data_IF_184677559312
#
_entry.id   IF_184677559312
#
_cell.length_a   1.000
_cell.length_b   1.000
_cell.length_c   1.000
_cell.angle_alpha   90.00
_cell.angle_beta   90.00
_cell.angle_gamma   90.00
#
_symmetry.space_group_name_H-M   'P 1'
#
loop_
_entity.id
_entity.type
_entity.pdbx_description
1 polymer ?
#
# COMPACT_ATOMS: atom_id res chain seq x y z
N UNK A 1 -2.36 -0.89 -25.98
CA UNK A 1 -3.36 0.11 -25.65
C UNK A 1 -2.22 0.84 -23.97
N UNK A 2 -1.82 1.81 -24.35
CA UNK A 2 -0.89 2.43 -22.95
C UNK A 2 -1.86 3.12 -21.84
N UNK A 3 -2.19 2.61 -20.91
CA UNK A 3 -2.40 2.73 -19.53
C UNK A 3 -1.65 3.84 -18.23
N UNK A 4 -1.62 4.81 -18.36
CA UNK A 4 -0.95 5.46 -17.29
C UNK A 4 -2.21 4.75 -16.02
N UNK A 5 -1.63 4.42 -14.94
CA UNK A 5 -2.44 4.12 -13.81
C UNK A 5 -3.15 2.81 -13.56
N UNK A 6 -4.52 2.65 -13.43
CA UNK A 6 -5.15 2.04 -12.79
C UNK A 6 -5.01 0.64 -13.56
N UNK A 7 -5.02 -0.68 -13.65
CA UNK A 7 -4.78 -2.07 -13.83
C UNK A 7 -6.21 -2.36 -13.06
N UNK A 8 -7.22 -3.06 -14.34
CA UNK A 8 -7.66 -3.81 -13.71
C UNK A 8 -8.05 -5.34 -14.28
N UNK A 9 -7.53 -5.97 -13.00
CA UNK A 9 -7.62 -7.68 -13.28
C UNK A 9 -8.81 -8.08 -13.99
N UNK A 10 -8.52 -9.43 -14.99
CA UNK A 10 -9.90 -9.62 -16.15
C UNK A 10 -11.19 -10.23 -15.23
N UNK A 11 -10.82 -9.83 -13.71
CA UNK A 11 -12.69 -10.18 -13.37
C UNK A 11 -13.12 -9.19 -12.93
N UNK A 12 -12.69 -8.05 -13.43
CA UNK A 12 -13.25 -6.45 -13.64
C UNK A 12 -13.25 -5.95 -12.43
N UNK A 13 -13.15 -6.70 -10.92
CA UNK A 13 -13.92 -6.26 -9.87
C UNK A 13 -12.15 -5.91 -9.12
N UNK A 14 -11.24 -5.94 -9.68
CA UNK A 14 -9.79 -5.63 -8.56
C UNK A 14 -8.80 -4.19 -9.57
N UNK A 15 -8.51 -3.31 -8.74
CA UNK A 15 -8.30 -2.40 -9.46
C UNK A 15 -6.72 -1.82 -8.87
N UNK A 16 -5.75 -1.98 -9.09
CA UNK A 16 -4.06 -2.31 -9.00
C UNK A 16 -3.19 -0.95 -8.95
N UNK A 17 -2.35 -0.21 -8.85
CA UNK A 17 -1.77 0.95 -8.78
C UNK A 17 -0.49 0.82 -9.66
N UNK A 18 0.23 1.17 -10.58
CA UNK A 18 1.48 1.15 -10.86
C UNK A 18 2.04 2.14 -11.67
N UNK A 19 3.50 2.69 -11.53
CA UNK A 19 4.55 4.36 -12.18
C UNK A 19 4.71 3.57 -13.20
N UNK A 20 4.50 3.42 -14.31
CA UNK A 20 4.98 3.46 -15.43
C UNK A 20 6.22 4.51 -16.17
N UNK A 21 7.24 3.94 -16.91
CA UNK A 21 8.44 4.83 -17.46
C UNK A 21 7.98 5.60 -19.14
N UNK A 22 8.23 6.96 -19.05
CA UNK A 22 8.00 8.01 -20.26
C UNK A 22 9.10 7.60 -21.42
N UNK A 23 8.89 7.00 -22.84
CA UNK A 23 9.75 6.38 -23.74
C UNK A 23 10.57 7.44 -24.19
N UNK A 24 11.00 8.75 -23.67
CA UNK A 24 11.66 9.84 -24.05
C UNK A 24 13.07 9.87 -22.99
N UNK A 25 12.80 9.11 -21.88
CA UNK A 25 14.22 8.78 -20.54
C UNK A 25 13.23 7.99 -19.85
N UNK A 26 12.93 6.71 -19.66
CA UNK A 26 12.51 5.83 -19.14
C UNK A 26 13.03 5.72 -17.60
N UNK A 27 12.29 6.58 -16.76
CA UNK A 27 12.64 6.35 -15.19
C UNK A 27 12.68 5.18 -14.92
N UNK A 28 13.99 4.38 -13.89
CA UNK A 28 13.71 2.94 -13.77
C UNK A 28 13.08 3.05 -12.65
N UNK A 29 11.80 1.93 -12.79
CA UNK A 29 11.21 2.17 -11.85
C UNK A 29 11.30 0.40 -10.81
N UNK A 30 11.55 0.53 -10.03
CA UNK A 30 11.99 -0.21 -9.06
C UNK A 30 11.03 -0.90 -8.23
N UNK A 31 10.76 -2.37 -8.35
CA UNK A 31 9.67 -2.61 -7.50
C UNK A 31 10.56 -3.83 -6.86
N UNK A 32 10.15 -3.62 -5.64
CA UNK A 32 10.18 -4.22 -3.95
C UNK A 32 9.40 -5.46 -3.63
N UNK A 33 9.12 -6.12 -2.95
CA UNK A 33 8.26 -7.00 -2.87
C UNK A 33 8.95 -8.07 -1.64
N UNK A 34 7.80 -7.25 -0.80
CA UNK A 34 8.33 -7.64 1.26
C UNK A 34 7.54 -8.66 1.61
N UNK A 35 7.92 -9.71 2.09
CA UNK A 35 7.15 -10.56 2.74
C UNK A 35 7.04 -12.25 2.74
N UNK A 36 6.87 -12.80 3.22
CA UNK A 36 6.79 -14.66 3.56
C UNK A 36 6.85 -15.21 2.37
N UNK A 37 6.66 -14.92 0.99
CA UNK A 37 6.94 -16.09 -0.25
C UNK A 37 7.36 -14.88 -1.32
N UNK A 38 8.79 -15.10 -1.53
CA UNK A 38 9.33 -15.26 -2.95
C UNK A 38 8.47 -15.64 -4.09
N UNK A 39 7.58 -16.36 -4.01
CA UNK A 39 7.30 -17.27 -5.54
C UNK A 39 6.24 -16.21 -6.29
N UNK A 40 5.84 -14.99 -5.73
CA UNK A 40 5.42 -14.36 -6.11
C UNK A 40 5.92 -13.23 -7.07
N UNK A 41 6.83 -12.95 -6.81
CA UNK A 41 8.12 -11.91 -7.77
C UNK A 41 7.79 -12.09 -9.07
N UNK A 42 7.93 -11.41 -9.68
CA UNK A 42 8.32 -11.29 -10.86
C UNK A 42 8.89 -11.18 -11.62
N UNK A 43 9.93 -11.39 -12.95
CA UNK A 43 11.01 -10.95 -13.62
C UNK A 43 11.41 -9.69 -13.35
N UNK A 44 12.42 -9.09 -12.54
CA UNK A 44 12.63 -7.95 -12.49
C UNK A 44 12.17 -7.28 -10.58
N UNK A 45 11.45 -7.91 -10.42
CA UNK A 45 11.39 -7.69 -8.56
C UNK A 45 12.56 -8.04 -8.05
N UNK A 46 12.86 -6.85 -6.74
CA UNK A 46 14.09 -7.52 -5.47
C UNK A 46 12.93 -7.64 -5.08
N UNK A 47 12.96 -9.37 -4.35
CA UNK A 47 12.28 -9.54 -3.27
C UNK A 47 12.89 -9.60 -1.72
N UNK A 48 12.56 -9.30 -0.78
CA UNK A 48 12.80 -9.20 0.69
C UNK A 48 11.57 -10.32 1.41
N UNK A 49 12.52 -11.64 1.83
CA UNK A 49 11.62 -12.45 2.76
C UNK A 49 12.02 -12.28 3.92
N UNK A 50 10.70 -11.98 4.94
CA UNK A 50 10.52 -11.64 6.25
C UNK A 50 9.28 -11.91 6.80
N UNK A 51 9.03 -11.91 7.91
CA UNK A 51 8.22 -12.26 9.24
C UNK A 51 7.60 -11.08 8.42
N UNK A 52 5.85 -11.66 8.57
CA UNK A 52 4.57 -9.73 8.09
C UNK A 52 4.69 -9.50 8.95
N UNK A 53 4.69 -9.96 10.32
CA UNK A 53 4.64 -8.51 11.46
C UNK A 53 5.49 -7.18 11.59
N UNK A 54 6.88 -7.52 10.40
CA UNK A 54 7.62 -6.59 9.88
C UNK A 54 7.18 -5.81 9.35
N UNK A 55 6.08 -6.49 8.40
CA UNK A 55 5.49 -5.34 7.30
C UNK A 55 5.36 -3.92 7.83
N UNK A 56 4.60 -3.34 8.55
CA UNK A 56 4.75 -2.30 9.32
C UNK A 56 5.77 -1.33 9.79
N UNK A 57 7.16 -1.72 9.29
CA UNK A 57 8.25 -1.18 9.69
C UNK A 57 8.92 -0.66 8.43
N UNK A 58 8.21 -1.80 7.24
CA UNK A 58 9.03 -1.26 5.96
C UNK A 58 7.88 0.17 5.63
N UNK A 59 6.67 -0.47 6.11
CA UNK A 59 5.75 1.05 5.40
C UNK A 59 6.08 2.28 6.25
N UNK A 60 6.77 2.18 7.60
CA UNK A 60 7.26 3.44 8.37
C UNK A 60 8.09 4.09 7.94
N UNK A 61 9.42 2.70 7.69
CA UNK A 61 10.61 3.10 6.57
C UNK A 61 10.64 4.28 5.26
N UNK A 62 9.99 3.36 4.95
CA UNK A 62 8.93 4.21 3.39
C UNK A 62 8.66 5.70 3.67
N UNK A 63 7.40 5.84 4.51
CA UNK A 63 7.78 7.00 5.04
C UNK A 63 8.17 8.39 5.21
N UNK A 64 9.46 7.37 6.51
CA UNK A 64 10.33 8.29 7.11
C UNK A 64 11.34 8.34 5.80
N UNK A 65 11.43 7.79 4.98
CA UNK A 65 12.82 8.22 3.81
C UNK A 65 12.35 9.09 2.92
N UNK A 66 11.18 9.22 2.88
CA UNK A 66 10.30 9.90 1.67
C UNK A 66 9.76 11.23 2.18
N UNK A 67 9.76 11.14 3.39
CA UNK A 67 9.51 12.83 3.72
C UNK A 67 7.90 12.39 3.50
N UNK A 68 6.77 12.27 3.50
CA UNK A 68 5.76 12.07 2.84
C UNK A 68 4.93 12.90 3.71
N UNK A 69 4.09 13.88 3.21
CA UNK A 69 3.48 14.99 4.49
C UNK A 69 2.08 14.50 3.51
N UNK A 70 1.36 13.71 2.83
CA UNK A 70 0.19 13.49 2.31
C UNK A 70 0.35 11.96 1.47
N UNK A 71 -0.74 11.04 2.08
CA UNK A 71 -0.91 10.11 0.92
C UNK A 71 -2.28 10.09 0.80
N UNK A 72 -2.49 9.22 -0.41
CA UNK A 72 -4.04 9.08 -0.66
C UNK A 72 -4.30 7.54 -0.58
N UNK A 73 -4.55 6.77 -0.23
CA UNK A 73 -5.45 5.66 0.13
C UNK A 73 -6.84 5.01 -0.63
N UNK A 74 -6.74 4.06 -1.15
CA UNK A 74 -7.45 3.89 -2.35
C UNK A 74 -7.49 1.89 -1.88
N UNK A 75 -8.96 1.52 -1.53
CA UNK A 75 -8.95 0.46 -1.05
C UNK A 75 -9.43 -0.48 -2.48
N UNK A 76 -8.48 -2.00 -2.60
CA UNK A 76 -8.53 -2.13 -3.86
C UNK A 76 -9.86 -2.53 -4.29
N UNK A 77 -11.27 -3.26 -4.04
CA UNK A 77 -12.34 -3.25 -3.88
C UNK A 77 -13.25 -2.68 -3.43
N UNK A 78 -13.47 -2.13 -1.98
CA UNK A 78 -14.49 -1.39 -1.46
C UNK A 78 -14.08 -0.97 -0.02
N UNK A 79 -14.65 0.49 1.03
CA UNK A 79 -13.52 0.70 2.12
C UNK A 79 -14.59 -0.17 3.09
N UNK A 80 -15.75 -0.52 3.16
CA UNK A 80 -16.50 -1.79 3.99
C UNK A 80 -15.48 -3.08 4.45
N UNK A 81 -14.54 -3.39 3.59
CA UNK A 81 -13.57 -4.17 3.26
C UNK A 81 -12.76 -3.87 4.57
N UNK A 82 -12.11 -2.75 4.31
CA UNK A 82 -10.99 -2.61 4.66
C UNK A 82 -11.06 -1.70 6.85
N UNK A 83 -12.59 -1.01 6.46
CA UNK A 83 -13.16 -1.16 7.50
C UNK A 83 -13.83 -2.10 8.39
N UNK A 84 -14.36 -3.24 8.46
CA UNK A 84 -14.46 -4.05 8.89
C UNK A 84 -13.45 -4.76 9.68
N UNK A 85 -11.95 -4.87 9.05
CA UNK A 85 -10.88 -5.53 9.32
C UNK A 85 -10.08 -4.54 10.36
N UNK A 86 -10.15 -3.28 10.52
CA UNK A 86 -9.54 -2.51 11.19
C UNK A 86 -9.89 -1.76 12.49
N UNK A 87 -11.68 -2.20 12.16
CA UNK A 87 -12.61 -1.55 12.91
C UNK A 87 -11.54 -2.18 14.74
N UNK A 88 -11.65 -3.20 14.72
CA UNK A 88 -11.20 -3.59 16.21
C UNK A 88 -9.99 -3.13 16.59
N UNK A 89 -8.45 -3.20 16.06
CA UNK A 89 -7.47 -2.98 16.39
C UNK A 89 -7.52 -1.19 16.46
N UNK A 90 -8.50 -0.44 15.49
CA UNK A 90 -7.84 0.78 15.60
C UNK A 90 -9.29 1.55 16.04
N UNK A 91 -10.04 0.91 17.06
CA UNK A 91 -11.25 1.15 17.80
C UNK A 91 -10.92 2.51 18.47
N UNK A 92 -9.75 2.56 19.06
CA UNK A 92 -9.42 4.06 20.13
C UNK A 92 -8.52 4.85 20.08
N UNK A 93 -8.39 4.63 18.17
CA UNK A 93 -7.45 5.58 18.10
C UNK A 93 -8.15 6.66 17.09
N UNK A 94 -7.73 8.05 17.70
CA UNK A 94 -8.87 9.41 17.23
C UNK A 94 -8.67 9.53 16.14
N UNK A 95 -7.81 9.33 15.50
CA UNK A 95 -6.98 9.41 14.14
C UNK A 95 -7.92 8.87 12.91
N UNK A 96 -8.27 7.18 13.41
CA UNK A 96 -8.78 6.45 12.69
C UNK A 96 -10.37 6.66 12.33
N UNK A 97 -10.76 7.28 13.89
CA UNK A 97 -12.21 7.45 13.65
C UNK A 97 -12.85 8.78 13.09
N UNK A 98 -11.95 9.60 12.57
CA UNK A 98 -12.07 10.65 11.31
C UNK A 98 -12.46 9.49 10.09
N UNK A 99 -11.24 9.11 9.66
CA UNK A 99 -10.73 8.16 8.47
C UNK A 99 -11.79 7.32 8.67
N UNK A 100 -12.27 6.71 9.97
CA UNK A 100 -13.22 5.66 9.78
C UNK A 100 -14.92 6.37 8.99
N UNK A 101 -15.17 7.36 9.77
CA UNK A 101 -16.38 8.10 9.34
C UNK A 101 -16.61 8.33 8.12
N UNK A 102 -15.35 8.79 7.39
CA UNK A 102 -15.15 9.24 5.86
C UNK A 102 -15.70 8.10 5.61
N UNK A 103 -14.94 6.87 5.27
CA UNK A 103 -14.19 6.00 4.56
C UNK A 103 -15.92 4.99 4.70
N UNK A 104 -16.88 5.17 5.85
CA UNK A 104 -18.18 4.76 6.59
C UNK A 104 -18.85 5.38 5.59
N UNK A 105 -19.06 6.91 5.03
CA UNK A 105 -20.10 7.16 4.23
C UNK A 105 -19.60 6.74 2.34
N UNK A 106 -18.69 6.09 2.31
CA UNK A 106 -18.05 5.22 0.62
C UNK A 106 -17.99 3.93 0.94
N UNK A 107 -18.55 3.38 2.11
CA UNK A 107 -18.31 2.16 2.18
C UNK A 107 -18.33 0.95 0.80
N UNK A 108 -19.45 1.26 0.11
CA UNK A 108 -19.45 0.66 -1.21
C UNK A 108 -18.68 1.03 -2.48
N UNK A 109 -17.71 1.51 -2.08
CA UNK A 109 -17.24 2.52 -3.19
C UNK A 109 -15.94 2.25 -2.70
N UNK A 110 -15.20 3.09 -3.98
CA UNK A 110 -13.61 3.00 -3.62
C UNK A 110 -12.89 4.28 -4.14
N UNK A 111 -13.73 5.73 -3.66
CA UNK A 111 -13.63 6.39 -3.45
C UNK A 111 -12.45 7.29 -2.81
N UNK A 112 -11.16 7.46 -3.47
CA UNK A 112 -9.99 7.99 -2.61
C UNK A 112 -10.28 8.37 -1.28
N UNK A 113 -9.23 8.41 -0.01
CA UNK A 113 -9.11 9.32 1.21
C UNK A 113 -8.06 9.71 1.52
N UNK A 114 -7.66 10.74 1.33
CA UNK A 114 -6.42 11.78 1.53
C UNK A 114 -6.08 11.43 3.21
N UNK A 115 -4.86 11.52 3.63
CA UNK A 115 -4.53 11.34 5.07
C UNK A 115 -3.06 12.01 4.91
N UNK A 116 -3.55 12.85 6.20
CA UNK A 116 -2.04 13.74 5.83
C UNK A 116 -1.14 13.63 7.59
N UNK A 117 -0.41 14.61 7.06
CA UNK A 117 1.28 13.82 8.13
C UNK A 117 0.67 14.07 9.51
N UNK A 118 0.20 14.29 9.95
CA UNK A 118 -0.29 14.09 11.32
C UNK A 118 -1.07 12.48 11.31
N UNK A 119 -1.47 12.23 10.32
CA UNK A 119 -2.16 10.79 10.59
C UNK A 119 -1.25 9.90 10.27
N UNK A 120 0.17 10.14 9.58
CA UNK A 120 0.88 8.91 9.08
C UNK A 120 0.77 7.68 9.72
N UNK A 121 0.91 7.77 11.28
CA UNK A 121 0.94 7.18 12.10
C UNK A 121 -0.26 5.62 12.09
N UNK A 122 -1.37 5.76 11.04
CA UNK A 122 -2.69 5.12 10.79
C UNK A 122 -1.65 3.84 9.89
N UNK A 123 -0.95 4.29 8.88
CA UNK A 123 -0.71 3.90 7.77
C UNK A 123 -0.16 2.31 8.03
N UNK A 124 0.93 2.40 9.78
CA UNK A 124 1.71 1.25 10.42
C UNK A 124 0.26 0.59 11.05
N UNK A 125 -0.57 0.92 11.85
CA UNK A 125 -1.54 0.33 12.49
C UNK A 125 -2.41 -0.21 11.56
N UNK A 126 -2.95 0.08 10.08
CA UNK A 126 -3.91 -0.53 9.04
C UNK A 126 -3.25 -1.44 8.92
N UNK A 127 -1.42 -1.10 8.00
CA UNK A 127 -0.89 -2.81 7.74
C UNK A 127 -0.66 -3.76 8.50
N UNK A 128 -0.76 -3.33 10.33
CA UNK A 128 -0.64 -4.14 11.03
C UNK A 128 -1.86 -5.13 11.13
N UNK A 129 -3.13 -4.67 10.92
CA UNK A 129 -4.47 -4.83 10.99
C UNK A 129 -4.57 -5.76 10.07
N UNK A 130 -3.96 -5.44 8.35
CA UNK A 130 -4.40 -6.05 7.24
C UNK A 130 -3.57 -7.62 7.22
N UNK A 131 -2.36 -7.20 7.96
CA UNK A 131 -1.28 -8.29 8.11
C UNK A 131 -1.76 -9.56 9.06
N UNK A 132 -2.63 -8.68 10.31
CA UNK A 132 -3.19 -9.83 11.13
C UNK A 132 -4.30 -10.58 10.80
N UNK A 133 -5.53 -10.15 10.39
CA UNK A 133 -6.60 -10.30 9.70
C UNK A 133 -7.14 -10.38 8.45
N UNK A 134 -6.46 -10.00 7.16
CA UNK A 134 -6.89 -10.57 6.06
C UNK A 134 -6.66 -11.46 5.38
N UNK A 135 -8.33 -12.05 4.96
CA UNK A 135 -8.04 -13.45 4.41
C UNK A 135 -8.08 -13.19 2.61
N UNK A 136 -8.80 -12.32 2.33
CA UNK A 136 -9.62 -12.34 1.14
C UNK A 136 -8.56 -11.01 0.49
N UNK A 137 -8.31 -11.18 -1.02
CA UNK A 137 -7.97 -9.68 -1.96
C UNK A 137 -8.85 -8.99 -2.10
N UNK A 138 -10.08 -8.85 -1.50
CA UNK A 138 -10.54 -7.45 -1.28
C UNK A 138 -10.54 -6.81 -0.44
N UNK A 139 -9.25 -7.10 0.59
CA UNK A 139 -9.03 -6.40 1.37
C UNK A 139 -7.62 -5.76 1.35
N UNK A 140 -6.88 -5.89 0.39
CA UNK A 140 -6.00 -5.63 -0.48
C UNK A 140 -6.19 -3.63 -0.35
N UNK A 141 -5.10 -3.13 -0.12
CA UNK A 141 -5.09 -1.08 -0.15
C UNK A 141 -3.70 -0.97 -0.28
N UNK A 142 -4.30 0.15 -1.60
CA UNK A 142 -3.13 0.74 -1.71
C UNK A 142 -3.10 1.95 -1.41
N UNK A 143 -2.13 2.63 -1.23
CA UNK A 143 -1.11 3.69 -0.92
C UNK A 143 -0.14 4.43 -2.05
N UNK A 144 -0.99 5.65 -2.42
CA UNK A 144 -0.04 6.57 -3.29
C UNK A 144 0.44 7.56 -2.49
N UNK A 145 1.75 7.89 -2.87
CA UNK A 145 2.24 9.24 -2.04
C UNK A 145 1.99 10.62 -3.32
N UNK A 146 1.67 11.43 -2.46
CA UNK A 146 1.07 13.08 -3.21
C UNK A 146 2.12 13.38 -3.82
N UNK A 147 3.59 13.64 -3.46
CA UNK A 147 5.00 14.06 -3.38
C UNK A 147 6.08 13.49 -3.43
N UNK A 148 5.42 12.07 -3.56
CA UNK A 148 6.57 11.27 -4.58
C UNK A 148 6.56 10.25 -5.08
N UNK A 149 7.62 9.84 -5.77
CA UNK A 149 7.56 8.69 -6.89
C UNK A 149 6.99 7.26 -6.26
N UNK A 150 6.22 7.53 -5.29
CA UNK A 150 5.93 6.00 -4.97
C UNK A 150 4.06 5.24 -3.92
N UNK A 151 4.52 3.85 -4.93
CA UNK A 151 3.33 3.42 -4.73
C UNK A 151 3.21 2.47 -3.90
N UNK A 152 2.75 2.14 -2.95
CA UNK A 152 2.79 0.71 -2.10
C UNK A 152 1.44 0.24 -1.90
N UNK A 153 1.44 -1.23 -2.07
CA UNK A 153 -0.18 -2.03 -2.27
C UNK A 153 0.42 -3.12 -0.95
N UNK A 154 -0.77 -3.07 0.13
CA UNK A 154 -0.74 -3.71 0.90
C UNK A 154 -1.83 -5.08 0.41
N UNK A 155 -0.87 -6.10 0.87
CA UNK A 155 -1.79 -7.84 0.34
C UNK A 155 -1.98 -8.31 1.28
N UNK A 156 -3.05 -8.16 1.84
CA UNK A 156 -3.31 -8.31 3.52
C UNK A 156 -3.72 -9.88 2.99
N UNK A 157 -4.28 -10.91 2.22
CA UNK A 157 -4.04 -12.17 2.52
C UNK A 157 -2.63 -12.86 2.07
N UNK A 158 -1.74 -12.65 1.00
CA UNK A 158 -1.34 -13.37 1.19
C UNK A 158 0.37 -12.34 2.20
N UNK A 159 0.12 -11.78 2.33
CA UNK A 159 0.93 -11.20 3.61
C UNK A 159 2.10 -10.50 2.85
N UNK A 160 2.04 -9.69 2.14
CA UNK A 160 2.96 -9.44 1.07
C UNK A 160 2.44 -7.42 0.97
N UNK A 161 3.95 -7.02 1.27
CA UNK A 161 3.80 -5.50 0.47
C UNK A 161 4.76 -5.24 -0.40
N UNK A 162 4.03 -4.85 -1.76
CA UNK A 162 4.69 -4.15 -2.99
C UNK A 162 5.09 -3.08 -2.73
N UNK A 163 6.10 -2.61 -3.40
CA UNK A 163 6.65 -0.80 -3.29
C UNK A 163 6.92 -0.53 -5.04
N UNK A 164 6.84 -0.10 -5.12
CA UNK A 164 6.59 0.88 -6.84
C UNK A 164 7.87 2.04 -6.46
N UNK A 165 8.89 2.25 -7.01
CA UNK A 165 9.58 3.91 -6.80
C UNK A 165 10.25 4.44 -7.76
N UNK A 166 10.26 5.64 -8.34
CA UNK A 166 11.04 5.75 -9.09
C UNK A 166 12.20 6.15 -8.58
N UNK A 167 12.77 6.13 -7.08
CA UNK A 167 13.55 5.91 -6.35
C UNK A 167 14.43 5.00 -6.03
N UNK A 168 15.99 4.73 -6.53
CA UNK A 168 16.77 3.78 -6.63
C UNK A 168 17.18 2.99 -4.64
N UNK A 169 17.49 4.82 -4.12
CA UNK A 169 17.82 5.00 -3.13
C UNK A 169 17.09 4.35 -1.75
N UNK A 170 15.65 4.19 -2.38
CA UNK A 170 14.30 4.09 -1.55
C UNK A 170 14.65 2.79 -1.35
N UNK A 171 14.95 2.21 -2.85
CA UNK A 171 15.01 0.59 -2.35
C UNK A 171 16.17 -0.28 -1.59
N UNK A 172 17.16 0.07 -2.23
CA UNK A 172 18.34 -0.07 -1.31
C UNK A 172 18.32 0.43 0.38
N UNK A 173 17.90 1.44 0.59
CA UNK A 173 17.50 1.32 2.21
C UNK A 173 16.54 0.67 2.76
N UNK A 174 15.28 0.38 1.83
CA UNK A 174 14.37 -0.38 2.70
C UNK A 174 15.08 -2.19 2.66
N UNK A 175 15.69 -2.36 1.78
CA UNK A 175 16.54 -3.78 1.53
C UNK A 175 17.77 -3.70 2.37
N UNK A 176 18.54 -2.40 3.39
CA UNK A 176 19.20 -2.96 4.17
C UNK A 176 18.27 -2.71 5.27
N UNK A 177 17.63 -3.05 5.69
CA UNK A 177 16.07 -2.83 6.67
C UNK A 177 16.13 -4.28 7.01
N UNK A 178 15.89 -5.36 6.63
CA UNK A 178 15.89 -6.71 6.64
C UNK A 178 17.38 -7.84 7.35
#
# INVERSE_FOLDING_TARGET
MKSWGVVERPDGDIMRFALEATPKVAPQIYRLVVGPDASEATDGETHIEVDPARLPEFVEGAIHLTHLNEVVLVPVTTWGAIVNITAYDLATDDSWLEIDAEASLHQNRRDPLAVDSRDMHILTAMTKALMEHADSPNEDLAILATGASLVMELMGRTKTLRIWSANDMLRERLREQH
#
